data_IF_479207013800
#
_entry.id   IF_479207013800
#
_cell.length_a   1.000
_cell.length_b   1.000
_cell.length_c   1.000
_cell.angle_alpha   90.00
_cell.angle_beta   90.00
_cell.angle_gamma   90.00
#
_symmetry.space_group_name_H-M   'P 1'
#
loop_
_entity.id
_entity.type
_entity.pdbx_description
1 polymer ?
#
# COMPACT_ATOMS: atom_id res chain seq x y z
N UNK A 1 -47.90 11.31 20.52
CA UNK A 1 -46.67 11.16 20.38
C UNK A 1 -45.69 12.16 20.99
N UNK A 2 -46.10 13.50 20.26
CA UNK A 2 -45.50 15.01 21.34
C UNK A 2 -45.81 14.64 22.85
N UNK A 3 -46.38 14.27 23.45
CA UNK A 3 -46.45 14.16 24.88
C UNK A 3 -45.11 12.86 25.11
N UNK A 4 -45.56 11.82 24.48
CA UNK A 4 -44.30 10.77 25.13
C UNK A 4 -43.11 10.87 24.80
N UNK A 5 -42.66 12.37 23.93
CA UNK A 5 -41.13 12.93 23.60
C UNK A 5 -41.33 13.78 24.87
N UNK A 6 -41.81 14.73 25.46
CA UNK A 6 -41.75 15.49 26.61
C UNK A 6 -41.79 14.73 27.92
N UNK A 7 -42.20 13.76 28.13
CA UNK A 7 -42.19 12.76 28.98
C UNK A 7 -40.44 12.48 29.09
N UNK A 8 -40.32 11.56 27.95
CA UNK A 8 -38.99 11.07 27.62
C UNK A 8 -37.81 11.67 27.98
N UNK A 9 -38.00 13.82 27.46
CA UNK A 9 -36.92 14.50 28.02
C UNK A 9 -37.06 14.95 29.20
N UNK A 10 -38.18 14.93 29.75
CA UNK A 10 -38.05 15.20 30.98
C UNK A 10 -37.41 14.10 32.21
N UNK A 11 -37.59 12.93 31.74
CA UNK A 11 -36.80 11.61 32.22
C UNK A 11 -35.38 11.79 32.14
N UNK A 12 -34.92 11.97 31.26
CA UNK A 12 -33.48 12.31 30.54
C UNK A 12 -32.80 13.28 31.82
N UNK A 13 -33.45 14.65 31.87
CA UNK A 13 -33.33 15.90 32.31
C UNK A 13 -33.50 15.54 33.66
N UNK A 14 -33.84 14.92 34.08
CA UNK A 14 -33.92 14.35 35.87
C UNK A 14 -32.88 13.39 36.44
N UNK A 15 -32.51 12.43 35.22
CA UNK A 15 -31.27 11.65 35.48
C UNK A 15 -30.03 11.56 34.78
N UNK A 16 -28.99 12.50 34.46
CA UNK A 16 -28.52 13.08 33.22
C UNK A 16 -27.43 12.11 33.50
N UNK A 17 -26.67 12.23 34.69
CA UNK A 17 -25.09 10.84 35.10
C UNK A 17 -25.63 9.39 34.41
N UNK A 18 -26.62 8.79 34.47
CA UNK A 18 -27.36 8.25 34.00
C UNK A 18 -27.26 7.50 32.74
N UNK A 19 -28.67 8.46 32.19
CA UNK A 19 -28.46 8.73 30.63
C UNK A 19 -27.24 8.85 30.04
N UNK A 20 -26.40 9.65 30.48
CA UNK A 20 -25.27 10.26 29.84
C UNK A 20 -24.06 8.76 29.91
N UNK A 21 -24.25 7.95 30.99
CA UNK A 21 -23.18 6.74 31.09
C UNK A 21 -23.80 5.62 30.44
N UNK A 22 -25.58 5.22 30.20
CA UNK A 22 -25.59 4.16 29.28
C UNK A 22 -25.47 4.71 27.60
N UNK A 23 -25.92 6.24 27.33
CA UNK A 23 -25.46 6.60 25.52
C UNK A 23 -24.07 6.28 25.67
N UNK A 24 -23.14 6.81 26.24
CA UNK A 24 -21.90 6.94 26.10
C UNK A 24 -21.41 5.76 25.79
N UNK A 25 -21.45 4.30 26.46
CA UNK A 25 -20.89 3.53 26.46
C UNK A 25 -21.66 2.63 25.02
N UNK A 26 -22.60 3.23 24.36
CA UNK A 26 -22.68 2.81 23.06
C UNK A 26 -22.06 3.78 21.83
N UNK A 27 -22.44 5.33 22.48
CA UNK A 27 -21.52 6.34 21.15
C UNK A 27 -20.00 5.58 20.98
N UNK A 28 -19.32 5.13 22.50
CA UNK A 28 -18.13 4.74 22.38
C UNK A 28 -17.81 3.74 21.49
N UNK A 29 -18.68 2.33 21.26
CA UNK A 29 -18.62 1.15 20.82
C UNK A 29 -18.53 1.76 19.17
N UNK A 30 -19.63 2.34 18.80
CA UNK A 30 -19.85 2.41 17.62
C UNK A 30 -18.65 3.67 16.96
N UNK A 31 -18.40 4.78 17.55
CA UNK A 31 -17.22 5.51 17.65
C UNK A 31 -15.76 4.41 17.23
N UNK A 32 -15.22 3.67 18.31
CA UNK A 32 -14.63 2.65 18.37
C UNK A 32 -14.43 2.03 16.89
N UNK A 33 -15.57 1.21 16.62
CA UNK A 33 -15.78 0.23 15.66
C UNK A 33 -15.40 1.17 14.31
N UNK A 34 -16.24 2.36 14.43
CA UNK A 34 -15.72 3.91 12.90
C UNK A 34 -14.30 3.68 12.77
N UNK A 35 -13.40 4.04 13.87
CA UNK A 35 -12.60 4.78 13.81
C UNK A 35 -11.63 3.15 13.64
N UNK A 36 -11.65 2.00 13.86
CA UNK A 36 -10.94 0.78 13.34
C UNK A 36 -11.24 0.32 12.28
N UNK A 37 -12.92 0.56 11.51
CA UNK A 37 -12.36 -0.22 10.36
C UNK A 37 -12.27 0.97 9.23
N UNK A 38 -12.40 2.21 9.39
CA UNK A 38 -11.70 3.52 8.66
C UNK A 38 -10.22 3.65 8.43
N UNK A 39 -9.37 3.27 9.92
CA UNK A 39 -8.18 2.82 9.62
C UNK A 39 -7.60 1.73 9.20
N UNK A 40 -8.43 0.63 8.98
CA UNK A 40 -7.91 -0.83 8.78
C UNK A 40 -8.31 -0.94 6.95
N UNK A 41 -9.05 0.37 6.81
CA UNK A 41 -9.81 0.49 5.29
C UNK A 41 -8.47 1.28 4.45
N UNK A 42 -7.97 2.32 5.35
CA UNK A 42 -6.90 3.23 4.62
C UNK A 42 -5.59 2.97 4.71
N UNK A 43 -5.37 1.29 5.98
CA UNK A 43 -4.10 0.90 5.69
C UNK A 43 -4.02 0.12 4.15
N UNK A 44 -5.20 -0.62 4.18
CA UNK A 44 -5.32 -1.75 2.89
C UNK A 44 -5.61 -1.02 1.66
N UNK A 45 -5.93 0.24 1.60
CA UNK A 45 -5.85 1.03 0.28
C UNK A 45 -4.57 1.41 0.25
N UNK A 46 -3.64 1.97 1.16
CA UNK A 46 -2.36 2.18 1.02
C UNK A 46 -1.33 1.08 0.01
N UNK A 47 -1.34 -0.21 0.81
CA UNK A 47 -1.13 -1.37 0.32
C UNK A 47 -1.30 -1.38 -1.04
N UNK A 48 -2.58 -1.52 -1.55
CA UNK A 48 -3.52 -1.84 -2.96
C UNK A 48 -2.39 -0.64 -3.76
N UNK A 49 -2.88 0.52 -3.28
CA UNK A 49 -1.67 1.59 -4.20
C UNK A 49 -0.11 1.21 -4.25
N UNK A 50 0.60 0.57 -3.16
CA UNK A 50 1.85 0.44 -3.57
C UNK A 50 2.11 -0.87 -4.34
N UNK A 51 1.13 -1.46 -4.88
CA UNK A 51 1.41 -2.87 -5.67
C UNK A 51 0.38 -2.23 -7.22
N UNK A 52 -0.23 -1.53 -6.66
CA UNK A 52 -1.32 -1.27 -8.09
C UNK A 52 -0.71 -0.84 -9.44
N UNK A 53 0.65 -0.30 -9.32
CA UNK A 53 1.39 -0.12 -10.61
C UNK A 53 2.32 -1.30 -10.93
N UNK A 54 2.89 -2.20 -10.20
CA UNK A 54 3.55 -3.54 -10.53
C UNK A 54 2.47 -4.10 -11.39
N UNK A 55 3.00 -5.52 -12.47
CA UNK A 55 2.16 -6.13 -12.93
C UNK A 55 2.21 -7.42 -11.45
N UNK A 56 1.13 -7.77 -11.63
CA UNK A 56 0.61 -8.51 -10.41
C UNK A 56 1.43 -10.22 -10.00
N UNK A 57 1.52 -10.54 -11.86
CA UNK A 57 2.04 -11.44 -12.35
C UNK A 57 3.59 -11.49 -12.15
N UNK A 58 4.34 -10.40 -12.05
CA UNK A 58 5.66 -10.02 -11.76
C UNK A 58 6.64 -11.07 -11.10
N UNK A 59 7.49 -11.55 -11.37
CA UNK A 59 9.05 -11.84 -10.39
C UNK A 59 9.68 -11.12 -10.87
N UNK A 60 11.24 -10.98 -9.36
CA UNK A 60 12.11 -10.43 -9.47
C UNK A 60 13.42 -10.70 -8.85
N UNK A 61 14.42 -11.02 -9.73
CA UNK A 61 15.65 -12.04 -9.24
C UNK A 61 16.79 -10.58 -8.93
N UNK A 62 17.13 -11.12 -7.86
CA UNK A 62 18.01 -10.20 -7.01
C UNK A 62 19.73 -11.03 -7.07
N UNK A 63 20.77 -10.85 -7.04
CA UNK A 63 22.00 -11.66 -6.92
C UNK A 63 21.89 -11.22 -5.01
N UNK A 64 22.58 -12.51 -4.60
CA UNK A 64 23.05 -12.41 -3.26
C UNK A 64 24.26 -12.87 -3.37
N UNK A 65 24.38 -13.58 -1.81
CA UNK A 65 26.10 -13.90 -1.55
C UNK A 65 25.97 -15.65 -0.72
N UNK A 66 26.53 -16.25 -1.87
CA UNK A 66 26.92 -18.10 -1.39
C UNK A 66 26.75 -17.87 0.22
N UNK A 67 25.99 -18.92 0.53
CA UNK A 67 26.17 -19.77 2.12
C UNK A 67 27.33 -20.58 1.96
N UNK A 68 26.83 -21.65 0.77
CA UNK A 68 27.42 -22.81 1.28
C UNK A 68 28.63 -22.90 -0.04
N UNK A 69 29.63 -23.76 0.02
CA UNK A 69 30.67 -24.15 -1.08
C UNK A 69 30.12 -25.26 -1.98
N UNK A 70 30.47 -24.85 -2.96
CA UNK A 70 29.83 -25.47 -4.71
C UNK A 70 30.66 -25.91 -5.42
N UNK A 71 31.14 -26.73 -6.18
CA UNK A 71 32.06 -27.33 -6.89
C UNK A 71 33.24 -26.81 -7.47
N UNK A 72 33.86 -26.38 -5.89
CA UNK A 72 34.98 -26.19 -5.74
C UNK A 72 35.34 -24.48 -5.55
N UNK A 73 34.11 -23.76 -5.87
CA UNK A 73 34.17 -22.69 -4.74
C UNK A 73 33.46 -22.43 -3.44
N UNK A 74 34.39 -21.55 -2.92
CA UNK A 74 33.78 -21.69 -1.19
C UNK A 74 32.71 -20.64 -1.26
N UNK A 75 32.31 -20.92 -0.24
CA UNK A 75 30.97 -19.87 0.43
C UNK A 75 31.38 -18.21 0.55
N UNK A 76 30.56 -17.20 -0.06
CA UNK A 76 30.88 -15.91 0.51
C UNK A 76 30.89 -15.57 -1.23
N UNK A 77 30.81 -15.83 -2.17
CA UNK A 77 31.26 -15.72 -3.37
C UNK A 77 29.56 -14.51 -3.86
N UNK A 78 30.14 -13.41 -3.77
CA UNK A 78 28.68 -12.75 -4.59
C UNK A 78 28.41 -13.34 -5.70
N UNK A 79 27.26 -13.39 -5.95
CA UNK A 79 26.13 -14.09 -7.16
C UNK A 79 25.05 -12.93 -7.64
N UNK A 80 25.07 -12.44 -9.17
CA UNK A 80 25.02 -10.94 -9.75
C UNK A 80 24.61 -11.80 -11.04
N UNK A 81 22.79 -11.43 -10.97
CA UNK A 81 22.52 -11.95 -12.16
C UNK A 81 23.50 -11.24 -13.76
N UNK A 82 22.80 -11.54 -14.43
CA UNK A 82 23.73 -10.37 -16.13
C UNK A 82 22.97 -10.09 -17.19
N UNK A 83 22.80 -9.87 -17.85
CA UNK A 83 21.99 -9.52 -19.37
C UNK A 83 22.27 -10.69 -20.08
N UNK A 84 23.09 -11.75 -20.16
CA UNK A 84 23.18 -12.75 -20.87
C UNK A 84 21.48 -14.04 -20.30
N UNK A 85 21.99 -13.84 -18.98
CA UNK A 85 20.68 -14.58 -18.80
C UNK A 85 19.17 -14.31 -19.20
N UNK A 86 19.28 -13.13 -19.71
CA UNK A 86 17.77 -12.88 -20.62
C UNK A 86 17.55 -13.99 -21.70
N UNK A 87 18.91 -13.93 -22.12
CA UNK A 87 18.39 -15.14 -23.12
C UNK A 87 17.99 -16.56 -22.73
N UNK A 88 19.17 -16.94 -21.34
CA UNK A 88 19.27 -18.07 -21.14
C UNK A 88 17.46 -18.34 -20.51
N UNK A 89 16.82 -17.55 -19.95
CA UNK A 89 15.62 -17.79 -19.31
C UNK A 89 14.54 -17.83 -20.33
N UNK A 90 14.71 -16.75 -21.26
CA UNK A 90 13.71 -16.81 -22.94
C UNK A 90 13.84 -17.96 -23.62
N UNK A 91 14.69 -18.75 -23.31
CA UNK A 91 14.91 -20.24 -23.90
C UNK A 91 14.14 -21.07 -23.41
N UNK A 92 14.53 -21.37 -22.21
CA UNK A 92 13.85 -22.39 -20.79
C UNK A 92 13.15 -22.39 -20.82
N UNK A 93 12.33 -21.37 -20.92
CA UNK A 93 10.93 -20.64 -19.93
C UNK A 93 9.81 -20.17 -21.10
N UNK A 94 9.61 -20.36 -22.41
CA UNK A 94 9.07 -19.86 -23.00
C UNK A 94 7.43 -19.47 -22.60
N UNK A 95 7.21 -20.66 -22.31
CA UNK A 95 5.50 -20.89 -22.12
C UNK A 95 5.17 -20.38 -20.83
N UNK A 96 6.26 -20.08 -19.88
CA UNK A 96 6.09 -19.11 -18.16
C UNK A 96 6.31 -18.17 -18.39
N UNK A 97 7.43 -17.30 -19.16
CA UNK A 97 8.09 -16.19 -19.10
C UNK A 97 7.21 -15.48 -20.63
N UNK A 98 6.41 -14.26 -20.20
CA UNK A 98 5.92 -13.25 -21.29
C UNK A 98 7.04 -12.47 -21.71
N UNK A 99 7.56 -11.46 -20.77
CA UNK A 99 8.06 -10.30 -20.90
C UNK A 99 9.44 -10.49 -19.63
N UNK A 100 10.93 -10.16 -19.92
CA UNK A 100 11.43 -9.87 -19.16
C UNK A 100 12.69 -8.57 -19.64
N UNK A 101 12.65 -8.08 -18.25
CA UNK A 101 13.78 -6.70 -18.62
C UNK A 101 14.70 -6.86 -17.16
N UNK A 102 15.45 -5.98 -17.52
CA UNK A 102 16.91 -5.63 -16.60
C UNK A 102 17.19 -4.61 -16.17
N UNK A 103 17.32 -3.97 -15.30
CA UNK A 103 17.95 -2.91 -14.86
C UNK A 103 19.20 -2.65 -13.97
N UNK A 104 19.98 -1.71 -13.88
CA UNK A 104 21.33 -1.87 -13.46
C UNK A 104 20.79 -0.16 -12.50
N UNK A 105 21.68 0.07 -11.74
CA UNK A 105 21.34 1.64 -10.91
C UNK A 105 22.91 2.15 -10.38
N UNK A 106 22.81 3.13 -11.30
CA UNK A 106 23.71 4.39 -10.53
C UNK A 106 23.40 5.53 -9.68
N UNK A 107 23.60 5.24 -8.43
CA UNK A 107 23.20 5.93 -7.05
C UNK A 107 23.53 7.47 -7.23
N UNK A 108 22.87 8.51 -6.76
CA UNK A 108 23.06 10.20 -7.06
C UNK A 108 23.53 10.68 -7.78
N UNK A 109 23.09 10.23 -8.72
CA UNK A 109 23.52 11.03 -10.13
C UNK A 109 23.30 12.37 -10.08
N UNK A 110 24.20 13.47 -10.09
CA UNK A 110 24.30 15.27 -10.51
C UNK A 110 23.63 15.32 -11.34
N UNK A 111 22.35 15.90 -11.44
CA UNK A 111 21.51 16.65 -12.43
C UNK A 111 21.91 17.94 -12.69
N UNK A 112 22.15 18.77 -13.93
CA UNK A 112 21.96 20.24 -14.19
C UNK A 112 21.16 20.37 -15.54
N UNK A 113 20.30 21.57 -15.42
CA UNK A 113 20.16 22.47 -16.51
C UNK A 113 20.54 23.44 -15.93
N UNK A 114 20.85 24.60 -17.11
CA UNK A 114 21.51 25.89 -16.39
C UNK A 114 21.80 25.95 -15.31
N UNK A 115 20.83 26.77 -14.25
CA UNK A 115 21.71 27.40 -13.42
C UNK A 115 20.86 26.07 -11.99
N UNK A 116 19.90 25.41 -12.64
CA UNK A 116 18.69 24.51 -11.52
C UNK A 116 20.10 23.24 -11.39
N UNK A 117 19.93 22.61 -9.97
CA UNK A 117 20.28 21.62 -9.95
C UNK A 117 19.65 20.33 -9.24
N UNK A 118 19.58 18.94 -9.38
CA UNK A 118 19.10 18.19 -8.58
C UNK A 118 19.85 16.72 -8.67
N UNK A 119 19.62 16.02 -7.23
CA UNK A 119 20.22 14.82 -7.84
C UNK A 119 18.77 13.37 -7.64
N UNK A 120 19.80 12.90 -8.53
CA UNK A 120 18.75 11.59 -8.69
C UNK A 120 19.47 10.10 -8.93
N UNK A 121 18.48 9.11 -8.58
CA UNK A 121 19.51 7.83 -8.97
C UNK A 121 18.83 7.40 -10.45
N UNK A 122 20.05 7.07 -11.25
CA UNK A 122 20.18 6.88 -13.15
C UNK A 122 19.85 5.25 -12.99
N UNK A 123 18.41 5.20 -13.26
CA UNK A 123 18.16 3.35 -13.83
C UNK A 123 18.48 3.24 -15.19
N UNK A 124 19.80 2.12 -15.61
CA UNK A 124 19.97 1.85 -17.11
C UNK A 124 18.84 0.56 -17.07
N UNK A 125 18.03 0.83 -17.96
CA UNK A 125 16.82 0.01 -18.22
C UNK A 125 16.72 -0.07 -19.55
N UNK A 126 16.00 -1.77 -19.69
CA UNK A 126 15.58 -2.39 -21.12
C UNK A 126 14.22 -1.73 -21.57
N UNK A 127 13.81 -1.72 -22.51
CA UNK A 127 12.60 -1.30 -23.26
C UNK A 127 11.76 -2.13 -22.26
N UNK A 128 11.49 -3.06 -21.85
CA UNK A 128 9.97 -3.78 -21.60
C UNK A 128 9.97 -3.61 -19.89
N UNK A 129 11.06 -2.49 -19.53
CA UNK A 129 10.67 -2.61 -18.29
C UNK A 129 9.54 -1.75 -17.70
N UNK A 130 8.86 -0.47 -18.28
CA UNK A 130 7.60 0.34 -17.61
C UNK A 130 6.68 -0.80 -17.96
N UNK A 131 6.38 -1.80 -18.76
CA UNK A 131 5.29 -2.85 -18.60
C UNK A 131 5.38 -3.69 -17.15
N UNK A 132 6.72 -3.92 -17.05
CA UNK A 132 6.46 -4.72 -15.48
C UNK A 132 6.53 -4.15 -14.80
N UNK A 133 7.18 -3.32 -14.75
CA UNK A 133 7.35 -2.21 -13.23
C UNK A 133 6.49 -0.83 -13.06
N UNK A 134 5.14 -1.27 -13.94
CA UNK A 134 4.23 -0.28 -13.90
C UNK A 134 4.35 1.17 -13.96
N UNK A 135 5.65 1.63 -15.19
CA UNK A 135 5.91 2.94 -14.58
C UNK A 135 5.04 3.67 -16.43
N UNK A 136 4.11 4.54 -15.64
CA UNK A 136 3.43 5.56 -16.23
C UNK A 136 4.26 6.91 -17.43
N UNK A 137 4.26 6.43 -18.49
CA UNK A 137 4.69 7.66 -19.54
C UNK A 137 3.67 9.15 -19.54
N UNK A 138 3.61 9.85 -19.02
CA UNK A 138 3.22 10.96 -19.15
C UNK A 138 3.33 12.24 -20.34
N UNK A 139 4.34 11.82 -20.71
CA UNK A 139 4.26 12.77 -21.96
C UNK A 139 5.63 12.75 -22.47
N UNK A 140 6.10 12.57 -23.60
CA UNK A 140 7.13 11.64 -24.49
C UNK A 140 6.65 10.37 -24.94
N UNK A 141 8.38 9.58 -24.60
CA UNK A 141 8.28 8.65 -24.89
C UNK A 141 9.38 7.15 -23.89
N UNK A 142 9.06 6.20 -23.70
CA UNK A 142 9.82 5.60 -22.84
C UNK A 142 11.17 5.27 -23.80
N UNK A 143 12.29 4.54 -23.45
CA UNK A 143 13.47 3.87 -23.60
C UNK A 143 12.92 2.57 -24.61
N UNK A 144 13.54 2.62 -26.16
CA UNK A 144 13.37 1.76 -26.75
C UNK A 144 14.54 0.96 -27.57
N UNK A 145 14.43 -0.36 -28.85
CA UNK A 145 15.22 -0.95 -28.76
C UNK A 145 16.44 -0.19 -29.64
N UNK A 146 16.17 1.11 -30.40
CA UNK A 146 16.88 1.91 -31.12
C UNK A 146 17.91 2.52 -30.15
N UNK A 147 17.48 3.00 -29.11
CA UNK A 147 17.93 3.85 -28.28
C UNK A 147 19.21 2.20 -27.29
N UNK A 148 18.77 1.22 -26.92
CA UNK A 148 19.84 0.52 -26.41
C UNK A 148 20.99 0.25 -27.65
N UNK A 149 20.41 -0.11 -28.87
CA UNK A 149 21.09 -1.14 -29.69
C UNK A 149 22.08 0.33 -30.27
N UNK A 150 21.76 1.54 -30.73
CA UNK A 150 22.82 2.65 -30.41
C UNK A 150 23.64 3.32 -29.50
N UNK A 151 23.34 2.93 -28.32
CA UNK A 151 23.77 3.41 -27.05
C UNK A 151 23.80 4.74 -27.11
N UNK A 152 22.05 5.43 -27.26
CA UNK A 152 21.92 6.66 -27.22
C UNK A 152 21.86 7.45 -25.83
N UNK A 153 22.31 8.73 -25.37
CA UNK A 153 22.10 9.27 -24.31
C UNK A 153 21.04 10.20 -23.96
N UNK A 154 19.47 9.28 -23.93
CA UNK A 154 18.46 10.08 -23.96
C UNK A 154 18.03 9.28 -22.17
N UNK A 155 17.26 10.39 -21.50
CA UNK A 155 16.49 9.83 -20.66
C UNK A 155 15.16 10.25 -20.64
N UNK A 156 14.17 9.66 -19.60
CA UNK A 156 13.10 9.97 -19.11
C UNK A 156 13.23 10.50 -17.54
N UNK A 157 12.78 11.59 -17.05
CA UNK A 157 12.29 12.00 -15.94
C UNK A 157 11.23 11.70 -15.22
N UNK A 158 11.47 11.85 -13.81
CA UNK A 158 10.24 11.90 -12.84
C UNK A 158 9.31 13.45 -13.32
N UNK A 159 8.36 13.49 -12.83
CA UNK A 159 7.27 14.73 -13.09
C UNK A 159 8.02 15.99 -12.04
N UNK A 160 8.72 15.04 -10.70
CA UNK A 160 8.85 16.36 -9.78
C UNK A 160 10.66 17.23 -10.33
N UNK A 161 11.46 15.76 -11.12
CA UNK A 161 12.55 16.28 -10.85
C UNK A 161 12.59 17.42 -12.30
N UNK A 162 11.69 17.12 -13.38
CA UNK A 162 11.26 17.86 -14.22
C UNK A 162 10.71 19.32 -13.50
N UNK A 163 9.59 18.96 -12.54
CA UNK A 163 9.16 20.26 -12.38
C UNK A 163 10.57 21.48 -11.69
N UNK A 164 11.64 20.83 -10.96
CA UNK A 164 12.45 21.43 -10.29
C UNK A 164 14.03 22.02 -11.17
N UNK A 165 13.82 21.10 -12.45
CA UNK A 165 14.68 21.57 -13.13
C UNK A 165 14.40 22.43 -14.61
N UNK A 166 13.20 22.12 -14.80
CA UNK A 166 12.54 23.31 -15.90
C UNK A 166 11.32 24.37 -15.40
N UNK A 167 11.24 24.14 -14.32
CA UNK A 167 9.93 25.45 -13.51
C UNK A 167 9.07 25.30 -14.35
N UNK A 168 8.53 24.67 -14.86
CA UNK A 168 7.31 24.58 -16.10
C UNK A 168 7.52 24.57 -17.59
N UNK A 169 8.55 24.76 -17.92
CA UNK A 169 9.12 24.97 -19.21
C UNK A 169 8.80 23.17 -19.90
N UNK A 170 8.68 22.95 -20.75
CA UNK A 170 8.81 21.77 -21.72
C UNK A 170 10.10 21.15 -21.83
N UNK A 171 10.52 19.85 -20.76
CA UNK A 171 11.63 19.47 -21.31
C UNK A 171 11.99 18.73 -22.14
N UNK A 172 10.67 18.26 -22.94
CA UNK A 172 11.37 17.16 -23.69
C UNK A 172 11.82 17.78 -24.86
N UNK A 173 12.71 17.02 -25.36
CA UNK A 173 13.90 17.36 -26.58
C UNK A 173 15.09 18.17 -26.40
N UNK A 174 15.12 18.60 -25.10
CA UNK A 174 16.26 19.81 -24.15
C UNK A 174 17.40 18.61 -23.93
N UNK A 175 18.54 19.02 -23.60
CA UNK A 175 19.99 18.51 -23.07
C UNK A 175 19.60 18.75 -21.44
N UNK A 176 20.03 17.95 -20.59
CA UNK A 176 20.31 18.10 -19.57
C UNK A 176 21.86 17.50 -19.24
N UNK A 177 22.59 17.80 -18.37
CA UNK A 177 23.73 17.37 -17.96
C UNK A 177 23.10 15.99 -16.70
N UNK A 178 24.01 14.75 -17.02
CA UNK A 178 24.20 13.76 -15.70
C UNK A 178 25.49 13.57 -15.34
N UNK A 179 25.89 13.83 -14.50
CA UNK A 179 27.22 13.83 -14.16
C UNK A 179 28.29 13.90 -15.21
N UNK A 180 28.25 15.55 -15.46
CA UNK A 180 28.84 16.40 -16.55
C UNK A 180 28.93 15.77 -17.96
N UNK A 181 27.79 14.96 -18.12
CA UNK A 181 27.42 14.55 -19.52
C UNK A 181 26.34 14.59 -20.19
N UNK A 182 25.78 15.34 -21.09
CA UNK A 182 25.06 15.73 -21.91
C UNK A 182 23.58 14.25 -21.91
N UNK A 183 22.47 14.57 -21.87
CA UNK A 183 21.50 13.46 -21.87
C UNK A 183 20.47 14.12 -22.96
N UNK A 184 19.70 13.97 -23.93
CA UNK A 184 18.58 14.45 -24.10
C UNK A 184 17.30 13.78 -23.53
N UNK A 185 16.32 14.84 -23.07
CA UNK A 185 15.17 14.46 -22.29
C UNK A 185 13.97 13.95 -23.70
N UNK A 186 13.77 12.82 -23.75
CA UNK A 186 12.83 12.11 -24.04
C UNK A 186 11.17 11.65 -23.45
N UNK A 187 11.59 11.50 -22.42
CA UNK A 187 9.97 11.32 -22.23
C UNK A 187 9.86 11.87 -20.58
N UNK A 188 8.33 11.62 -20.09
CA UNK A 188 8.45 12.29 -18.71
C UNK A 188 7.54 10.55 -18.11
N UNK A 189 7.70 10.48 -16.64
CA UNK A 189 6.70 9.92 -16.18
C UNK A 189 6.10 10.29 -14.89
N UNK A 190 4.94 9.50 -14.47
CA UNK A 190 4.55 9.69 -12.82
C UNK A 190 5.85 9.12 -12.13
N UNK A 191 5.62 10.33 -11.18
CA UNK A 191 7.11 9.76 -10.20
C UNK A 191 6.26 9.02 -8.91
N UNK A 192 6.98 7.97 -8.54
CA UNK A 192 6.30 7.31 -7.22
C UNK A 192 6.63 8.30 -5.95
N UNK A 193 5.53 8.53 -5.53
CA UNK A 193 5.58 9.73 -4.11
C UNK A 193 6.23 8.73 -2.69
N UNK A 194 6.70 7.41 -2.81
CA UNK A 194 7.27 6.78 -1.92
C UNK A 194 8.72 6.61 -2.25
N UNK A 195 9.30 7.21 -2.93
CA UNK A 195 10.76 7.57 -3.16
C UNK A 195 11.44 8.57 -2.62
N UNK A 196 12.49 8.89 -1.50
CA UNK A 196 13.65 9.54 -1.11
C UNK A 196 14.24 10.46 -2.31
N UNK A 197 15.06 9.61 -3.27
CA UNK A 197 15.72 10.34 -4.44
C UNK A 197 14.69 10.01 -5.78
N UNK A 198 14.51 10.94 -6.22
CA UNK A 198 14.06 10.39 -7.71
C UNK A 198 14.99 9.45 -8.65
N UNK A 199 14.03 9.13 -9.46
CA UNK A 199 14.51 8.05 -10.49
C UNK A 199 14.31 8.40 -11.42
N UNK A 200 15.18 8.09 -12.44
CA UNK A 200 15.64 8.69 -14.09
C UNK A 200 15.97 7.35 -14.87
N UNK A 201 15.41 7.32 -16.30
CA UNK A 201 15.15 6.21 -16.68
C UNK A 201 16.31 6.39 -18.14
N UNK A 202 17.24 5.12 -18.35
CA UNK A 202 18.43 5.51 -19.35
C UNK A 202 18.35 4.49 -20.02
N UNK A 203 18.91 3.90 -21.72
CA UNK A 203 19.53 2.69 -21.86
C UNK A 203 20.04 2.00 -21.39
N UNK A 204 20.18 1.01 -20.81
CA UNK A 204 20.77 0.06 -20.30
C UNK A 204 22.40 0.11 -20.88
N UNK A 205 22.39 0.27 -22.13
CA UNK A 205 23.50 -0.21 -22.64
C UNK A 205 24.42 1.07 -22.64
N UNK A 206 23.71 2.24 -22.48
CA UNK A 206 24.68 3.50 -22.09
C UNK A 206 24.94 3.58 -20.42
N UNK A 207 24.31 3.12 -19.50
CA UNK A 207 24.72 3.17 -17.92
C UNK A 207 26.14 2.10 -18.42
N UNK A 208 26.11 0.96 -18.69
CA UNK A 208 26.90 -0.01 -18.59
C UNK A 208 28.47 0.52 -19.78
N UNK A 209 27.88 1.26 -20.24
CA UNK A 209 29.32 1.78 -21.23
C UNK A 209 29.90 3.15 -20.38
N UNK A 210 29.11 3.79 -19.37
CA UNK A 210 29.34 5.07 -19.19
C UNK A 210 29.77 5.15 -17.66
N UNK A 211 29.14 4.01 -17.23
CA UNK A 211 29.20 4.06 -15.28
C UNK A 211 29.66 2.71 -15.04
N UNK A 212 29.79 1.65 -15.70
CA UNK A 212 29.84 0.46 -15.70
C UNK A 212 31.49 -0.14 -16.08
N UNK A 213 31.79 0.08 -16.73
CA UNK A 213 33.39 -0.25 -17.53
C UNK A 213 33.08 -1.38 -18.17
N UNK A 214 31.35 -1.01 -18.82
CA UNK A 214 31.13 -2.52 -20.25
C UNK A 214 30.75 -4.04 -19.67
N UNK A 215 30.55 -3.81 -17.85
CA UNK A 215 30.49 -5.03 -17.33
C UNK A 215 28.99 -5.22 -17.72
N UNK A 216 28.12 -6.50 -17.94
CA UNK A 216 26.89 -6.97 -18.13
C UNK A 216 26.23 -7.67 -16.65
N UNK A 217 26.44 -7.36 -15.62
CA UNK A 217 26.01 -7.45 -13.98
C UNK A 217 25.18 -6.81 -13.76
N UNK A 218 23.66 -7.41 -13.54
CA UNK A 218 22.91 -6.14 -13.46
C UNK A 218 22.61 -6.34 -12.09
N UNK A 219 21.70 -5.16 -12.15
CA UNK A 219 20.91 -5.11 -10.05
C UNK A 219 19.96 -6.32 -9.84
N UNK A 220 18.83 -6.29 -11.29
CA UNK A 220 17.68 -7.26 -11.07
C UNK A 220 17.42 -7.62 -12.42
N UNK A 221 16.62 -8.70 -12.41
CA UNK A 221 16.27 -9.46 -13.70
C UNK A 221 14.26 -9.19 -12.99
N UNK A 222 13.82 -8.82 -13.85
CA UNK A 222 12.34 -8.69 -13.39
C UNK A 222 11.36 -9.17 -14.67
N UNK A 223 10.48 -10.15 -14.70
CA UNK A 223 9.75 -10.70 -15.53
C UNK A 223 8.30 -10.96 -15.18
N UNK A 224 6.88 -10.74 -16.10
CA UNK A 224 6.00 -11.79 -15.82
C UNK A 224 5.97 -12.88 -16.13
N UNK A 225 5.22 -13.70 -15.87
CA UNK A 225 4.81 -15.30 -16.13
C UNK A 225 3.43 -15.43 -16.47
N UNK A 226 3.45 -16.65 -17.08
CA UNK A 226 2.24 -17.14 -17.45
C UNK A 226 1.57 -18.14 -17.25
N UNK A 227 0.41 -18.62 -16.97
CA UNK A 227 -0.32 -19.40 -16.43
C UNK A 227 0.28 -20.70 -14.83
N UNK A 228 0.59 -19.16 -14.01
CA UNK A 228 1.35 -20.01 -12.93
C UNK A 228 0.35 -19.69 -11.85
N UNK A 229 -1.08 -20.11 -11.61
CA UNK A 229 -2.20 -19.36 -10.83
C UNK A 229 -2.04 -20.11 -9.56
N UNK A 230 -1.23 -21.52 -9.27
CA UNK A 230 -1.49 -21.78 -7.72
C UNK A 230 0.06 -21.52 -7.31
N UNK A 231 -0.36 -21.65 -6.21
CA UNK A 231 1.20 -21.49 -5.20
C UNK A 231 2.48 -22.58 -4.97
N UNK A 232 1.67 -23.76 -5.65
CA UNK A 232 2.48 -25.34 -5.62
C UNK A 232 3.32 -25.06 -7.24
N UNK A 233 2.86 -24.50 -8.24
CA UNK A 233 3.24 -24.17 -9.89
C UNK A 233 4.18 -22.73 -9.75
N UNK A 234 4.07 -21.77 -8.29
CA UNK A 234 5.01 -20.98 -8.25
C UNK A 234 6.46 -21.44 -7.91
N UNK A 235 6.00 -22.23 -6.75
CA UNK A 235 7.02 -23.06 -6.15
C UNK A 235 8.17 -24.03 -7.20
N UNK A 236 7.32 -24.87 -8.01
CA UNK A 236 8.14 -25.41 -8.81
C UNK A 236 8.94 -24.38 -9.88
N UNK A 237 8.24 -23.47 -10.19
CA UNK A 237 8.80 -22.90 -11.64
C UNK A 237 10.21 -21.84 -11.10
N UNK A 238 9.84 -21.57 -9.76
CA UNK A 238 10.94 -20.63 -8.79
C UNK A 238 11.92 -22.07 -8.29
N UNK A 239 11.49 -23.29 -8.35
CA UNK A 239 12.90 -24.08 -7.86
C UNK A 239 13.92 -24.37 -9.34
N UNK A 240 12.68 -24.46 -10.15
CA UNK A 240 13.45 -25.46 -11.74
C UNK A 240 14.58 -23.82 -12.30
N UNK A 241 13.98 -22.54 -12.19
CA UNK A 241 14.64 -21.25 -12.04
C UNK A 241 15.64 -21.06 -11.32
N UNK A 242 15.78 -21.34 -10.34
CA UNK A 242 17.03 -21.22 -9.25
C UNK A 242 18.27 -22.52 -9.88
N UNK A 243 17.56 -23.41 -10.15
CA UNK A 243 18.35 -24.78 -10.33
C UNK A 243 19.10 -24.30 -12.16
N UNK A 244 18.68 -23.57 -12.59
CA UNK A 244 18.90 -22.93 -13.90
C UNK A 244 19.96 -22.21 -13.93
N UNK A 245 19.52 -20.66 -12.90
CA UNK A 245 20.78 -20.08 -12.67
C UNK A 245 21.53 -20.33 -11.62
N UNK A 246 21.79 -21.51 -11.36
CA UNK A 246 22.17 -22.19 -10.34
C UNK A 246 23.81 -22.47 -11.47
N UNK A 247 23.30 -23.40 -12.34
CA UNK A 247 23.94 -24.28 -13.28
C UNK A 247 24.85 -22.59 -13.97
N UNK A 248 24.58 -21.88 -14.55
CA UNK A 248 24.45 -20.66 -14.93
C UNK A 248 25.54 -19.79 -14.32
N UNK A 249 25.58 -19.96 -12.90
CA UNK A 249 26.52 -18.85 -11.99
C UNK A 249 27.51 -19.79 -10.92
N UNK A 250 27.38 -20.99 -11.17
CA UNK A 250 28.04 -22.08 -10.49
C UNK A 250 27.61 -21.79 -8.77
N UNK A 251 26.49 -22.25 -8.71
CA UNK A 251 26.29 -21.98 -7.23
C UNK A 251 24.87 -23.09 -7.25
N UNK A 252 24.72 -23.94 -5.39
CA UNK A 252 23.83 -24.49 -5.41
C UNK A 252 22.47 -24.00 -6.10
N UNK A 253 21.45 -24.85 -5.76
CA UNK A 253 20.54 -24.75 -6.30
C UNK A 253 19.38 -24.98 -4.80
N UNK A 254 20.28 -25.09 -4.13
CA UNK A 254 19.88 -25.03 -2.35
C UNK A 254 20.30 -24.01 -1.58
N UNK A 255 20.81 -23.43 -1.93
CA UNK A 255 21.58 -22.01 -1.32
C UNK A 255 20.26 -20.86 -1.80
N UNK A 256 19.95 -20.77 -0.83
CA UNK A 256 18.55 -19.65 -0.73
C UNK A 256 19.41 -18.15 -0.67
N UNK A 257 20.45 -18.00 -0.15
CA UNK A 257 21.00 -16.33 -0.09
C UNK A 257 21.89 -16.43 -1.44
N UNK A 258 21.87 -17.27 -2.22
CA UNK A 258 22.91 -17.02 -3.60
C UNK A 258 22.22 -15.95 -4.45
N UNK A 259 20.74 -16.35 -4.85
CA UNK A 259 19.85 -15.56 -5.47
C UNK A 259 18.51 -15.38 -4.48
N UNK A 260 18.17 -14.03 -4.47
CA UNK A 260 16.66 -14.28 -4.30
C UNK A 260 15.90 -13.47 -5.22
N UNK A 261 14.32 -14.71 -4.73
CA UNK A 261 13.65 -14.41 -6.21
C UNK A 261 12.29 -13.34 -5.60
N UNK A 262 11.82 -12.31 -5.58
CA UNK A 262 11.03 -11.82 -5.26
C UNK A 262 9.35 -11.80 -5.99
N UNK A 263 8.47 -12.39 -5.49
CA UNK A 263 7.17 -13.29 -6.15
C UNK A 263 6.63 -12.29 -5.73
N UNK A 264 5.79 -11.27 -6.90
CA UNK A 264 5.06 -10.40 -6.46
C UNK A 264 3.34 -10.62 -5.52
N UNK A 265 2.80 -11.43 -6.90
CA UNK A 265 1.79 -12.32 -6.18
C UNK A 265 1.80 -12.70 -5.00
N UNK A 266 2.51 -13.52 -4.61
CA UNK A 266 3.30 -13.66 -3.24
C UNK A 266 2.83 -13.54 -1.87
N UNK A 267 3.62 -11.92 -2.44
CA UNK A 267 3.67 -11.03 -1.31
C UNK A 267 2.29 -10.46 -1.43
N UNK A 268 1.63 -9.93 -2.12
CA UNK A 268 0.48 -9.44 -2.35
C UNK A 268 -0.92 -10.77 -1.69
N UNK A 269 -0.36 -11.74 -1.72
CA UNK A 269 -1.69 -12.21 -1.34
C UNK A 269 -1.08 -12.72 0.83
N UNK A 270 0.13 -13.08 0.89
CA UNK A 270 0.43 -12.14 2.36
C UNK A 270 0.18 -11.27 3.09
N UNK A 271 0.49 -10.03 2.13
CA UNK A 271 -0.17 -8.56 2.77
C UNK A 271 -1.97 -8.80 2.69
N UNK A 272 -2.61 -9.34 1.85
CA UNK A 272 -3.83 -9.75 1.99
C UNK A 272 -4.06 -10.53 3.63
N UNK A 273 -3.47 -11.78 3.50
CA UNK A 273 -3.91 -12.55 4.52
C UNK A 273 -3.75 -11.39 5.78
N UNK A 274 -3.08 -10.91 6.18
CA UNK A 274 -2.52 -9.84 7.40
C UNK A 274 -3.52 -9.39 7.85
N UNK A 275 -3.97 -8.20 6.14
CA UNK A 275 -5.41 -7.34 6.79
C UNK A 275 -6.70 -8.03 6.65
N UNK A 276 -6.92 -9.41 6.07
CA UNK A 276 -7.88 -10.45 6.56
C UNK A 276 -7.64 -10.56 8.08
N UNK A 277 -6.75 -10.94 8.86
CA UNK A 277 -6.49 -11.16 9.94
C UNK A 277 -6.93 -9.46 11.36
N UNK A 278 -6.15 -8.59 10.67
CA UNK A 278 -6.75 -7.49 11.12
C UNK A 278 -8.29 -6.82 11.30
N UNK A 279 -8.90 -7.34 10.06
CA UNK A 279 -10.45 -7.03 9.75
C UNK A 279 -11.31 -8.05 10.73
N UNK A 280 -10.55 -9.64 10.91
CA UNK A 280 -10.90 -10.32 11.50
C UNK A 280 -11.09 -10.01 13.03
N UNK A 281 -10.05 -9.54 13.39
CA UNK A 281 -9.56 -8.62 15.09
C UNK A 281 -10.33 -7.34 15.15
N UNK A 282 -10.71 -6.72 14.26
CA UNK A 282 -11.42 -5.42 14.53
C UNK A 282 -13.00 -5.73 14.85
N UNK A 283 -13.41 -6.90 13.78
CA UNK A 283 -15.06 -7.35 14.10
C UNK A 283 -14.71 -8.05 15.43
N UNK A 284 -14.08 -8.68 15.83
CA UNK A 284 -14.15 -9.12 16.87
C UNK A 284 -14.42 -7.98 18.47
N UNK A 285 -13.23 -7.12 18.28
CA UNK A 285 -13.54 -6.53 19.03
C UNK A 285 -14.65 -5.03 18.78
N UNK A 286 -15.29 -4.81 17.68
CA UNK A 286 -16.28 -4.18 17.85
C UNK A 286 -17.47 -5.20 18.33
N UNK A 287 -17.84 -5.85 17.59
CA UNK A 287 -18.95 -7.17 18.28
C UNK A 287 -18.68 -6.78 20.19
N UNK A 288 -17.75 -7.38 20.45
CA UNK A 288 -17.56 -7.58 21.49
C UNK A 288 -17.87 -6.14 22.31
N UNK A 289 -17.74 -5.25 21.98
CA UNK A 289 -17.79 -3.48 22.31
C UNK A 289 -18.93 -2.99 22.53
N UNK A 290 -19.94 -4.05 21.23
CA UNK A 290 -21.60 -3.51 21.52
C UNK A 290 -22.18 -4.41 22.08
N UNK A 291 -21.86 -5.39 22.26
CA UNK A 291 -22.26 -6.58 23.17
C UNK A 291 -22.46 -5.94 25.06
N UNK A 292 -20.97 -5.29 25.10
CA UNK A 292 -20.90 -4.41 26.46
C UNK A 292 -21.30 -3.27 26.47
N UNK A 293 -21.89 -2.81 25.45
CA UNK A 293 -23.05 -1.28 25.35
C UNK A 293 -24.38 -2.07 25.82
N UNK A 294 -24.92 -2.94 25.31
CA UNK A 294 -26.18 -3.39 25.40
C UNK A 294 -26.35 -4.30 26.68
N UNK A 295 -25.36 -4.71 27.34
CA UNK A 295 -25.49 -5.23 28.86
C UNK A 295 -25.38 -3.78 29.53
N UNK A 296 -24.70 -3.02 29.54
CA UNK A 296 -24.52 -1.71 29.90
C UNK A 296 -26.14 -0.73 29.82
N UNK A 297 -26.46 -1.10 28.60
CA UNK A 297 -27.75 -0.45 28.70
C UNK A 297 -29.17 -1.58 29.13
N UNK A 298 -29.33 -2.61 29.21
CA UNK A 298 -30.19 -3.33 29.56
C UNK A 298 -29.68 -3.20 31.23
N UNK A 299 -28.33 -3.37 31.65
CA UNK A 299 -28.78 -2.80 33.33
C UNK A 299 -29.33 -1.79 34.10
N UNK A 300 -28.92 -0.30 33.04
CA UNK A 300 -29.72 0.44 33.29
C UNK A 300 -30.69 0.60 33.33
N UNK A 301 -31.57 0.40 32.31
CA UNK A 301 -33.57 0.47 32.10
C UNK A 301 -33.94 -0.92 33.21
N UNK A 302 -32.91 -1.49 33.56
CA UNK A 302 -34.02 -2.77 34.56
C UNK A 302 -33.80 -2.02 35.98
N UNK A 303 -32.71 -0.98 36.57
CA UNK A 303 -32.88 -0.26 37.21
C UNK A 303 -33.87 1.39 37.02
N UNK A 304 -34.32 1.60 35.99
CA UNK A 304 -35.38 2.46 35.49
C UNK A 304 -36.47 1.91 35.75
N UNK A 305 -36.78 0.74 35.50
CA UNK A 305 -38.36 -0.14 35.72
C UNK A 305 -38.56 -0.20 37.30
N UNK A 306 -37.46 -0.91 37.76
CA UNK A 306 -37.45 -0.88 39.19
C UNK A 306 -37.45 0.72 40.05
N UNK A 307 -37.27 1.37 39.56
CA UNK A 307 -38.04 2.95 40.35
C UNK A 307 -38.93 3.11 39.95
N UNK A 308 -39.23 2.99 39.17
CA UNK A 308 -40.78 3.25 38.29
C UNK A 308 -41.68 2.61 38.49
N UNK A 309 -41.70 1.40 39.32
CA UNK A 309 -42.68 0.36 39.74
C UNK A 309 -44.27 0.96 40.34
N UNK A 310 -44.09 1.70 40.99
CA UNK A 310 -45.13 2.28 40.85
C UNK A 310 -46.20 3.00 40.21
N UNK A 311 -45.11 3.80 39.56
CA UNK A 311 -45.93 4.26 38.69
C UNK A 311 -46.44 3.23 37.51
N UNK A 312 -45.90 2.35 37.35
CA UNK A 312 -46.29 1.28 36.61
C UNK A 312 -47.85 0.58 37.12
N UNK A 313 -47.66 0.63 38.35
CA UNK A 313 -48.57 -0.01 39.56
C UNK A 313 -49.49 0.69 39.56
N UNK A 314 -49.81 2.03 39.06
CA UNK A 314 -50.76 3.17 38.77
C UNK A 314 -51.57 2.72 37.49
N UNK A 315 -50.75 2.83 36.70
CA UNK A 315 -51.21 2.78 35.34
C UNK A 315 -52.07 1.57 35.19
N UNK A 316 -51.39 0.77 35.71
CA UNK A 316 -52.24 -0.66 35.72
C UNK A 316 -53.36 -1.03 36.39
N UNK A 317 -53.11 -0.65 37.28
CA UNK A 317 -54.21 -0.68 38.03
C UNK A 317 -55.92 0.71 37.23
N UNK A 318 -54.96 1.68 36.56
CA UNK A 318 -56.69 1.96 35.84
C UNK A 318 -56.70 1.54 34.28
N UNK A 319 -56.40 0.52 34.48
CA UNK A 319 -57.00 -0.94 33.16
C UNK A 319 -55.57 -0.95 31.85
N UNK A 320 -54.52 -0.12 32.02
CA UNK A 320 -53.34 -0.03 31.50
C UNK A 320 -52.85 -1.61 30.60
N UNK A 321 -52.91 -2.27 29.28
CA UNK A 321 -52.56 -3.37 29.15
C UNK A 321 -50.89 -3.25 29.50
N UNK A 322 -50.49 -4.42 29.69
CA UNK A 322 -48.88 -4.86 30.75
C UNK A 322 -48.39 -4.80 28.81
N UNK A 323 -48.61 -4.88 27.56
CA UNK A 323 -47.82 -4.57 26.34
C UNK A 323 -47.71 -3.06 26.06
N UNK A 324 -48.49 -2.41 26.46
CA UNK A 324 -48.39 -0.78 26.26
C UNK A 324 -47.28 -0.12 26.87
N UNK A 325 -47.62 -0.17 28.18
CA UNK A 325 -45.54 -0.52 29.60
C UNK A 325 -44.61 -0.70 28.82
N UNK A 326 -44.66 -1.87 28.10
CA UNK A 326 -43.59 -2.21 27.85
C UNK A 326 -42.90 -1.97 26.84
N UNK A 327 -43.70 -1.62 25.82
CA UNK A 327 -43.74 -0.88 24.85
C UNK A 327 -43.19 0.72 24.42
N UNK A 328 -43.78 1.26 25.66
CA UNK A 328 -42.98 2.81 26.13
C UNK A 328 -41.34 2.76 26.69
N UNK A 329 -41.38 1.23 27.34
CA UNK A 329 -39.68 1.44 27.96
C UNK A 329 -39.16 0.98 26.94
N UNK A 330 -39.45 0.24 25.83
CA UNK A 330 -38.73 -0.31 24.78
C UNK A 330 -38.22 0.63 23.74
N UNK A 331 -39.42 1.63 23.55
CA UNK A 331 -39.16 3.48 22.87
C UNK A 331 -38.20 4.08 23.26
N UNK A 332 -38.43 4.50 24.45
CA UNK A 332 -37.49 5.11 25.25
C UNK A 332 -35.88 4.66 24.98
N UNK A 333 -35.45 2.89 25.44
CA UNK A 333 -34.29 2.78 24.96
C UNK A 333 -33.83 2.86 23.91
N UNK A 334 -34.28 2.47 23.10
CA UNK A 334 -34.33 3.07 21.30
C UNK A 334 -33.92 4.39 20.96
N UNK A 335 -34.81 5.01 21.56
CA UNK A 335 -34.72 6.48 21.20
C UNK A 335 -33.31 7.03 21.79
N UNK A 336 -32.66 6.30 23.22
CA UNK A 336 -31.91 6.91 23.88
C UNK A 336 -30.35 6.21 23.04
N UNK A 337 -30.63 5.01 22.58
CA UNK A 337 -29.61 4.33 21.74
C UNK A 337 -29.20 5.36 20.60
N UNK A 338 -30.24 4.78 20.23
CA UNK A 338 -30.26 5.80 18.37
C UNK A 338 -29.75 7.11 18.67
N UNK A 339 -29.71 8.11 19.24
CA UNK A 339 -29.61 9.18 19.60
C UNK A 339 -27.67 9.31 20.36
N UNK A 340 -27.70 8.47 21.12
CA UNK A 340 -25.93 8.52 21.22
C UNK A 340 -25.40 7.45 19.84
N UNK A 341 -26.04 6.32 19.95
CA UNK A 341 -25.31 5.85 18.53
C UNK A 341 -24.59 6.88 16.93
N UNK A 342 -26.25 7.74 16.98
CA UNK A 342 -25.44 9.03 15.88
C UNK A 342 -24.35 9.54 16.37
N UNK A 343 -24.52 10.13 17.39
CA UNK A 343 -23.50 10.96 18.10
C UNK A 343 -21.80 10.20 18.31
N UNK A 344 -22.19 9.00 18.32
CA UNK A 344 -20.73 8.23 18.37
C UNK A 344 -20.59 8.15 16.75
N UNK A 345 -21.21 8.04 15.68
CA UNK A 345 -21.14 7.90 14.18
C UNK A 345 -20.63 9.07 14.09
N UNK A 346 -20.97 10.93 14.35
CA UNK A 346 -20.99 11.98 13.87
C UNK A 346 -19.16 11.45 14.79
N UNK A 347 -18.91 11.45 15.97
CA UNK A 347 -17.82 11.58 16.03
C UNK A 347 -16.55 10.62 15.42
N UNK A 348 -16.97 9.86 15.23
CA UNK A 348 -15.97 8.68 14.16
C UNK A 348 -16.03 9.05 13.65
N UNK A 349 -16.32 9.35 12.42
CA UNK A 349 -16.19 10.20 10.75
C UNK A 349 -15.64 11.50 11.61
N UNK A 350 -16.18 11.95 11.94
CA UNK A 350 -15.54 13.45 12.14
C UNK A 350 -13.79 13.34 12.67
N UNK A 351 -13.63 12.55 13.48
CA UNK A 351 -12.01 12.42 13.64
C UNK A 351 -11.13 11.47 12.45
N UNK A 352 -11.86 10.84 11.63
CA UNK A 352 -11.13 10.23 10.14
C UNK A 352 -11.13 11.43 9.52
N UNK A 353 -11.83 11.63 9.41
CA UNK A 353 -12.19 13.05 8.49
C UNK A 353 -10.97 14.42 9.23
N UNK A 354 -10.50 14.71 10.39
CA UNK A 354 -9.72 15.14 10.92
C UNK A 354 -8.55 14.78 11.01
N UNK A 355 -8.33 13.75 10.31
CA UNK A 355 -6.58 12.83 10.44
C UNK A 355 -6.68 12.76 8.82
N UNK A 356 -7.75 12.67 8.13
CA UNK A 356 -7.54 12.94 6.78
C UNK A 356 -6.90 13.92 6.35
N UNK A 357 -7.56 15.23 7.06
CA UNK A 357 -7.09 16.55 6.90
C UNK A 357 -5.77 17.09 7.40
N UNK A 358 -5.24 16.82 8.83
CA UNK A 358 -3.91 16.89 9.16
C UNK A 358 -3.13 16.51 8.24
N UNK A 359 -3.34 14.91 7.99
CA UNK A 359 -2.32 14.00 6.73
C UNK A 359 -2.39 14.83 5.63
N UNK A 360 -3.43 15.29 4.54
CA UNK A 360 -2.99 15.62 3.32
C UNK A 360 -2.26 17.26 3.96
N UNK A 361 -2.80 18.00 4.99
CA UNK A 361 -2.02 19.69 5.15
C UNK A 361 -0.38 18.89 5.66
N UNK A 362 0.19 17.71 6.37
CA UNK A 362 1.05 17.42 6.73
C UNK A 362 2.01 17.18 5.55
N UNK A 363 1.30 15.99 4.24
CA UNK A 363 1.78 15.79 2.89
C UNK A 363 2.01 17.54 1.88
N UNK A 364 0.99 18.36 2.14
CA UNK A 364 1.57 19.92 0.94
C UNK A 364 2.35 20.75 2.49
N UNK A 365 2.48 20.45 3.41
CA UNK A 365 3.67 21.31 3.54
C UNK A 365 4.84 20.17 4.11
N UNK A 366 4.96 18.98 4.16
CA UNK A 366 6.32 18.31 4.62
C UNK A 366 7.73 18.95 3.56
N UNK A 367 8.42 19.18 4.03
CA UNK A 367 9.67 19.31 3.10
C UNK A 367 9.70 18.20 2.01
N UNK A 368 10.11 18.19 0.68
CA UNK A 368 10.04 17.44 -0.83
C UNK A 368 10.27 16.28 -0.05
N UNK A 369 10.96 15.81 1.16
CA UNK A 369 11.32 14.53 1.48
C UNK A 369 10.85 14.16 2.64
N UNK A 370 9.68 14.02 2.75
CA UNK A 370 8.68 13.44 3.71
C UNK A 370 7.87 12.43 3.22
N UNK A 371 7.66 11.42 3.74
CA UNK A 371 6.73 9.92 3.32
C UNK A 371 5.51 10.51 3.40
N UNK A 372 4.89 10.36 2.24
CA UNK A 372 3.15 10.20 2.04
C UNK A 372 2.74 8.81 2.03
N UNK A 373 2.66 8.72 3.60
CA UNK A 373 2.37 7.25 4.43
C UNK A 373 0.54 7.05 4.14
N UNK A 374 -0.10 7.64 4.12
CA UNK A 374 -1.50 7.63 4.34
C UNK A 374 -2.34 8.73 3.27
N UNK A 375 -2.72 8.36 2.01
CA UNK A 375 -4.03 8.42 0.97
C UNK A 375 -4.90 8.12 1.16
#
# INVERSE_FOLDING_TARGET
MREQLQEIASTISRNKLRTFLTGFSVAWGIFMLIVLLGSGNGLRNAMQDSFGDLAVNSMQVYGGRTSMPYKGFQSGRNITPNLDDIQVLTNEFPDQIDQIAASVYHWGANLAYGREYNTANLYGVTPKFPEIKGVRVTAGRFINETDIKERRKVVVLDDMTSKTLFKGADPIGKVIQIDKMGYTVVGLYKGNNYSYTPRIYSPISTVFQIYMANKRDVGDLSFTVKDIRTDEQSKDFKDRLVARLGAAHTFSPDDKSAMYIWDVMENYKQGQMIFNGIALFIWIIGIGTLIAGIVGVSNIMLVTVRERTFEFGIRKAMGAKPSSLVKLVLIESVLITAAFGYIGMIGGVGIMELVNFFMERAAANAPQDSFEMFK
#
